data_IF_838218023265
#
_entry.id   IF_838218023265
#
_cell.length_a   1.000
_cell.length_b   1.000
_cell.length_c   1.000
_cell.angle_alpha   90.00
_cell.angle_beta   90.00
_cell.angle_gamma   90.00
#
_symmetry.space_group_name_H-M   'P 1'
#
loop_
_entity.id
_entity.type
_entity.pdbx_description
1 polymer ?
#
# COMPACT_ATOMS: atom_id res chain seq x y z
N UNK A 1 12.09 -23.92 -30.97
CA UNK A 1 12.15 -22.14 -31.49
C UNK A 1 12.87 -21.67 -30.08
N UNK A 2 13.63 -20.83 -29.72
CA UNK A 2 14.56 -20.36 -28.65
C UNK A 2 13.66 -19.16 -28.02
N UNK A 3 12.53 -19.33 -27.58
CA UNK A 3 12.26 -17.81 -26.63
C UNK A 3 13.40 -16.67 -26.42
N UNK A 4 14.76 -16.94 -26.39
CA UNK A 4 15.43 -16.07 -25.80
C UNK A 4 16.18 -15.45 -26.83
N UNK A 5 15.90 -15.69 -28.14
CA UNK A 5 16.56 -14.77 -29.67
C UNK A 5 15.19 -14.43 -30.11
N UNK A 6 14.36 -14.34 -29.44
CA UNK A 6 12.72 -13.12 -30.00
C UNK A 6 13.34 -11.98 -29.97
N UNK A 7 12.83 -11.61 -31.02
CA UNK A 7 12.54 -10.11 -31.31
C UNK A 7 12.09 -9.36 -30.20
N UNK A 8 12.67 -7.93 -30.34
CA UNK A 8 12.45 -6.91 -29.01
C UNK A 8 11.10 -6.59 -29.61
N UNK A 9 9.83 -7.22 -30.60
CA UNK A 9 8.41 -6.57 -30.76
C UNK A 9 7.38 -7.64 -30.16
N UNK A 10 8.24 -8.83 -30.27
CA UNK A 10 7.61 -9.94 -30.21
C UNK A 10 7.46 -9.71 -28.81
N UNK A 11 8.74 -9.69 -27.95
CA UNK A 11 8.48 -9.56 -26.37
C UNK A 11 7.40 -8.70 -25.95
N UNK A 12 7.63 -6.95 -26.58
CA UNK A 12 6.69 -6.33 -25.93
C UNK A 12 4.80 -6.81 -26.37
N UNK A 13 5.19 -7.52 -27.42
CA UNK A 13 3.45 -7.61 -27.73
C UNK A 13 2.88 -8.71 -26.60
N UNK A 14 3.87 -9.75 -25.88
CA UNK A 14 3.36 -10.05 -24.41
C UNK A 14 3.49 -9.50 -23.15
N UNK A 15 3.92 -8.34 -23.33
CA UNK A 15 3.59 -7.19 -22.74
C UNK A 15 2.44 -6.90 -22.51
N UNK A 16 2.27 -6.54 -23.92
CA UNK A 16 1.00 -5.45 -23.78
C UNK A 16 -0.26 -6.32 -23.81
N UNK A 17 0.16 -7.74 -24.24
CA UNK A 17 -1.09 -8.77 -23.63
C UNK A 17 -1.19 -9.19 -22.47
N UNK A 18 -0.27 -8.87 -21.26
CA UNK A 18 -0.61 -9.75 -20.08
C UNK A 18 -0.50 -8.40 -18.75
N UNK A 19 -0.23 -7.49 -19.31
CA UNK A 19 -0.45 -5.99 -18.47
C UNK A 19 -2.33 -5.62 -18.73
N UNK A 20 -2.61 -5.66 -19.42
CA UNK A 20 -4.31 -5.57 -19.91
C UNK A 20 -5.26 -6.81 -18.50
N UNK A 21 -4.65 -8.09 -18.51
CA UNK A 21 -4.93 -9.00 -17.83
C UNK A 21 -4.66 -8.49 -16.41
N UNK A 22 -3.88 -7.90 -15.63
CA UNK A 22 -4.20 -7.27 -14.80
C UNK A 22 -4.97 -6.47 -14.21
N UNK A 23 -4.51 -5.26 -15.35
CA UNK A 23 -5.87 -4.18 -15.02
C UNK A 23 -6.95 -4.78 -14.92
N UNK A 24 -7.45 -5.69 -15.55
CA UNK A 24 -8.93 -6.26 -16.25
C UNK A 24 -8.92 -6.84 -14.52
N UNK A 25 -8.12 -7.55 -14.02
CA UNK A 25 -8.51 -8.62 -12.66
C UNK A 25 -8.48 -7.31 -11.47
N UNK A 26 -7.69 -6.44 -11.64
CA UNK A 26 -7.72 -5.39 -10.78
C UNK A 26 -9.52 -4.46 -10.59
N UNK A 27 -10.07 -4.14 -11.55
CA UNK A 27 -11.16 -3.69 -11.90
C UNK A 27 -12.63 -4.82 -11.78
N UNK A 28 -11.93 -6.12 -11.97
CA UNK A 28 -12.87 -7.34 -10.85
C UNK A 28 -12.86 -6.94 -9.82
N UNK A 29 -11.84 -7.07 -9.05
CA UNK A 29 -11.86 -7.09 -7.71
C UNK A 29 -12.59 -5.79 -7.14
N UNK A 30 -11.87 -4.32 -7.73
CA UNK A 30 -12.82 -3.33 -6.81
C UNK A 30 -14.27 -3.36 -7.66
N UNK A 31 -15.02 -3.99 -8.30
CA UNK A 31 -16.38 -4.33 -8.54
C UNK A 31 -16.94 -4.84 -7.77
N UNK A 32 -16.04 -6.47 -7.16
CA UNK A 32 -17.05 -7.66 -6.84
C UNK A 32 -17.11 -6.83 -5.28
N UNK A 33 -16.68 -6.02 -4.48
CA UNK A 33 -16.85 -5.26 -3.02
C UNK A 33 -18.19 -5.69 -2.61
N UNK A 34 -18.94 -5.12 -3.79
CA UNK A 34 -20.43 -5.06 -3.38
C UNK A 34 -20.98 -5.23 -4.24
N UNK A 35 -22.04 -6.58 -4.24
CA UNK A 35 -23.02 -7.01 -5.23
C UNK A 35 -24.04 -5.95 -5.57
N UNK A 36 -24.60 -4.82 -4.47
CA UNK A 36 -25.67 -3.92 -4.49
C UNK A 36 -25.34 -2.51 -4.86
N UNK A 37 -24.28 -1.81 -3.97
CA UNK A 37 -23.68 -0.66 -3.64
C UNK A 37 -22.72 -0.28 -4.39
N UNK A 38 -22.82 1.16 -5.65
CA UNK A 38 -22.25 1.65 -6.30
C UNK A 38 -20.80 1.38 -5.98
N UNK A 39 -19.43 1.23 -6.41
CA UNK A 39 -18.01 1.87 -5.75
C UNK A 39 -18.11 3.71 -5.89
N UNK A 40 -18.97 4.37 -6.96
CA UNK A 40 -19.25 6.01 -6.71
C UNK A 40 -20.23 6.29 -6.25
N UNK A 41 -21.08 5.20 -5.53
CA UNK A 41 -21.76 5.82 -4.98
C UNK A 41 -21.46 6.74 -3.13
N UNK A 42 -22.27 7.48 -2.71
CA UNK A 42 -22.30 7.71 -1.04
C UNK A 42 -22.34 6.71 -0.29
N UNK A 43 -23.44 5.26 -1.14
CA UNK A 43 -23.74 4.86 0.06
C UNK A 43 -22.77 3.66 0.46
N UNK A 44 -21.91 3.30 -0.49
CA UNK A 44 -21.12 2.27 -0.29
C UNK A 44 -20.66 2.05 0.38
N UNK A 45 -19.94 2.63 1.46
CA UNK A 45 -19.43 2.51 2.87
C UNK A 45 -20.47 2.86 3.51
N UNK A 46 -20.63 2.01 4.98
CA UNK A 46 -21.48 2.28 5.94
C UNK A 46 -20.82 3.80 6.51
N UNK A 47 -21.96 4.78 6.78
CA UNK A 47 -21.83 6.22 6.98
C UNK A 47 -21.54 6.33 8.38
N UNK A 48 -21.62 5.16 9.23
CA UNK A 48 -20.76 5.11 10.71
C UNK A 48 -19.59 4.49 10.32
N UNK A 49 -19.08 3.49 9.41
CA UNK A 49 -17.54 3.00 9.11
C UNK A 49 -17.10 4.15 8.63
N UNK A 50 -17.61 5.14 7.56
CA UNK A 50 -16.75 6.62 7.19
C UNK A 50 -16.46 7.60 7.93
N UNK A 51 -17.45 7.60 8.88
CA UNK A 51 -17.03 8.75 9.91
C UNK A 51 -15.80 8.16 10.67
N UNK A 52 -16.07 7.15 11.26
CA UNK A 52 -14.65 6.32 11.82
C UNK A 52 -13.17 6.76 11.30
N UNK A 53 -13.29 6.25 10.14
CA UNK A 53 -12.16 5.78 9.10
C UNK A 53 -11.73 7.42 9.27
N UNK A 54 -12.81 8.40 8.57
CA UNK A 54 -12.25 9.88 8.89
C UNK A 54 -11.49 10.51 9.75
N UNK A 55 -12.50 9.89 11.00
CA UNK A 55 -12.01 10.37 12.51
C UNK A 55 -10.32 9.64 12.70
N UNK A 56 -10.22 8.72 11.94
CA UNK A 56 -8.78 8.09 12.83
C UNK A 56 -7.85 8.44 11.60
N UNK A 57 -7.74 9.25 10.51
CA UNK A 57 -7.14 9.88 9.31
C UNK A 57 -6.95 11.40 10.15
N UNK A 58 -7.82 11.92 10.60
CA UNK A 58 -8.41 13.26 11.08
C UNK A 58 -7.14 13.52 12.06
N UNK A 59 -7.45 12.48 13.27
CA UNK A 59 -6.92 12.37 14.42
C UNK A 59 -5.23 11.39 14.93
N UNK A 60 -5.09 11.02 13.37
CA UNK A 60 -3.71 10.75 13.29
C UNK A 60 -2.68 11.70 14.20
N UNK A 61 -1.56 10.89 15.03
CA UNK A 61 -0.70 11.03 15.04
C UNK A 61 1.08 10.77 15.04
N UNK A 62 2.09 11.36 14.58
CA UNK A 62 3.22 10.28 14.42
C UNK A 62 3.25 9.92 16.10
N UNK A 63 3.67 8.26 15.95
CA UNK A 63 4.07 7.80 18.05
C UNK A 63 5.12 8.50 18.34
N UNK A 64 5.09 8.83 19.29
CA UNK A 64 6.23 9.31 19.88
C UNK A 64 7.53 8.52 20.64
N UNK A 65 8.97 8.39 19.83
CA UNK A 65 9.83 7.56 20.03
C UNK A 65 9.64 7.51 21.69
N UNK A 66 9.62 6.18 22.12
CA UNK A 66 9.97 5.54 23.38
C UNK A 66 11.22 4.42 23.81
N UNK A 67 12.62 5.16 23.70
CA UNK A 67 13.33 4.70 24.68
C UNK A 67 13.26 3.57 25.56
N UNK A 68 13.22 2.73 25.52
CA UNK A 68 13.45 1.85 26.34
C UNK A 68 14.85 1.23 26.46
N UNK A 69 15.03 2.04 27.58
CA UNK A 69 16.82 1.09 28.22
C UNK A 69 16.50 0.21 29.26
N UNK A 70 16.48 -1.22 28.79
CA UNK A 70 16.70 -1.91 29.80
C UNK A 70 17.60 -2.43 30.23
N UNK A 71 18.57 -2.45 31.37
CA UNK A 71 19.43 -2.76 32.23
C UNK A 71 19.01 -4.23 33.01
N UNK A 72 19.17 -4.89 32.19
CA UNK A 72 19.00 -6.74 33.05
C UNK A 72 20.56 -6.46 33.12
N UNK A 73 21.16 -7.11 34.10
CA UNK A 73 22.32 -7.69 34.67
C UNK A 73 21.88 -8.61 35.72
N UNK A 74 21.96 -9.83 35.82
CA UNK A 74 21.87 -10.81 36.56
C UNK A 74 23.58 -11.53 36.50
N UNK A 75 24.33 -11.32 37.49
CA UNK A 75 25.33 -11.80 38.28
C UNK A 75 25.38 -13.00 38.71
N UNK A 76 25.64 -14.54 38.35
CA UNK A 76 26.27 -15.28 39.10
C UNK A 76 27.07 -16.01 38.71
N UNK A 77 28.24 -15.55 39.79
CA UNK A 77 29.75 -16.29 40.23
C UNK A 77 30.78 -15.37 39.38
N UNK A 78 31.60 -15.64 40.33
CA UNK A 78 32.74 -14.36 39.84
C UNK A 78 33.74 -15.26 39.27
N UNK A 79 34.10 -15.38 37.72
CA UNK A 79 35.25 -15.52 36.85
C UNK A 79 35.83 -14.29 36.57
N UNK A 80 36.81 -14.25 36.89
CA UNK A 80 37.49 -12.88 36.09
C UNK A 80 37.65 -12.57 34.70
N UNK A 81 37.07 -13.48 33.80
CA UNK A 81 36.84 -13.10 32.91
C UNK A 81 35.28 -12.57 32.22
N UNK A 82 34.43 -12.65 33.19
CA UNK A 82 33.18 -12.69 33.11
C UNK A 82 32.52 -11.44 33.73
N UNK A 83 33.46 -10.56 34.75
CA UNK A 83 33.82 -9.65 35.52
C UNK A 83 34.64 -8.23 34.02
N UNK A 84 35.48 -8.85 33.64
CA UNK A 84 36.21 -8.12 32.35
C UNK A 84 35.30 -8.15 31.51
N UNK A 85 34.37 -8.94 30.68
CA UNK A 85 33.20 -8.58 29.65
C UNK A 85 32.28 -7.74 30.31
N UNK A 86 31.54 -8.37 31.25
CA UNK A 86 30.48 -6.96 32.27
C UNK A 86 30.91 -5.52 32.17
N UNK A 87 32.37 -5.46 32.56
CA UNK A 87 32.73 -4.19 32.33
C UNK A 87 33.00 -3.39 31.43
N UNK A 88 33.20 -4.30 30.12
CA UNK A 88 33.46 -3.66 28.54
C UNK A 88 32.13 -3.52 28.44
N UNK A 89 31.34 -4.27 28.32
CA UNK A 89 29.58 -3.72 28.64
C UNK A 89 29.51 -2.56 29.30
N UNK A 90 29.67 -2.16 30.28
CA UNK A 90 29.19 -1.25 31.40
C UNK A 90 29.96 0.09 30.14
N UNK A 91 31.31 -0.11 30.13
CA UNK A 91 31.90 0.82 29.03
C UNK A 91 31.43 1.65 27.87
N UNK A 92 31.17 0.68 27.06
CA UNK A 92 30.44 0.47 25.94
C UNK A 92 29.11 1.44 25.71
N UNK A 93 28.40 0.98 27.15
CA UNK A 93 27.32 1.50 27.23
C UNK A 93 27.38 2.99 27.68
N UNK A 94 28.52 3.22 28.40
CA UNK A 94 28.68 4.49 28.97
C UNK A 94 29.16 5.41 27.69
N UNK A 95 29.99 4.92 26.71
CA UNK A 95 30.75 5.72 25.44
C UNK A 95 29.22 5.63 24.34
N UNK A 96 28.20 4.49 23.97
CA UNK A 96 27.38 4.59 23.45
C UNK A 96 26.20 5.61 23.67
N UNK A 97 26.19 6.25 25.24
CA UNK A 97 24.72 6.61 25.93
C UNK A 97 24.94 8.62 25.24
N UNK A 98 25.82 9.01 25.21
CA UNK A 98 25.91 10.49 24.29
C UNK A 98 25.06 10.69 23.34
N UNK A 99 25.63 9.00 22.08
CA UNK A 99 24.85 9.20 20.96
C UNK A 99 23.38 8.45 20.85
N UNK A 100 22.99 7.26 21.98
CA UNK A 100 21.67 7.42 22.49
C UNK A 100 21.39 8.40 22.87
N UNK A 101 21.07 9.54 23.40
CA UNK A 101 20.78 10.65 23.51
C UNK A 101 20.89 11.54 23.11
N UNK A 102 21.67 11.44 22.14
CA UNK A 102 21.83 12.18 20.80
C UNK A 102 20.44 12.21 20.02
N UNK A 103 20.50 10.89 19.88
CA UNK A 103 19.44 9.98 18.70
C UNK A 103 17.85 10.47 19.27
N UNK A 104 17.93 10.19 20.41
CA UNK A 104 16.34 10.22 21.10
C UNK A 104 16.38 12.06 21.10
N UNK A 105 17.00 13.24 21.56
CA UNK A 105 16.99 14.25 21.36
C UNK A 105 16.86 15.00 19.95
N UNK A 106 17.26 14.23 19.24
CA UNK A 106 17.11 14.22 17.59
C UNK A 106 15.46 13.69 16.94
N UNK A 107 15.36 12.46 17.10
CA UNK A 107 13.94 11.72 17.33
C UNK A 107 13.01 12.56 17.82
N UNK A 108 12.79 13.05 19.61
CA UNK A 108 12.14 14.20 19.94
C UNK A 108 11.42 15.45 18.85
N UNK A 109 13.21 16.04 18.63
CA UNK A 109 12.73 16.85 17.77
C UNK A 109 11.99 17.19 16.49
N UNK A 110 12.41 15.84 15.97
CA UNK A 110 11.41 15.67 15.01
C UNK A 110 10.28 15.60 15.08
N UNK A 111 9.49 14.53 15.97
CA UNK A 111 8.30 14.43 16.20
C UNK A 111 7.73 15.82 16.29
N UNK A 112 8.10 16.81 17.46
CA UNK A 112 7.54 17.65 17.89
C UNK A 112 7.63 18.93 16.08
N UNK A 113 8.07 19.01 15.62
CA UNK A 113 8.11 19.67 14.07
C UNK A 113 7.36 18.72 13.36
N UNK A 114 7.36 17.78 13.29
CA UNK A 114 5.86 17.07 12.59
C UNK A 114 5.22 17.59 12.95
N UNK A 115 4.89 17.18 14.07
CA UNK A 115 2.91 17.30 14.83
C UNK A 115 2.67 18.61 14.26
N UNK A 116 3.23 19.77 14.76
CA UNK A 116 2.20 21.63 13.51
C UNK A 116 2.16 21.03 12.20
N UNK A 117 2.76 20.37 11.49
CA UNK A 117 2.83 20.07 9.91
C UNK A 117 1.99 19.21 9.99
N UNK A 118 1.97 18.01 10.43
CA UNK A 118 1.32 16.59 10.14
C UNK A 118 -0.45 16.96 10.29
N UNK A 119 -0.28 17.30 11.41
CA UNK A 119 -1.86 17.46 11.76
C UNK A 119 -2.56 18.34 11.29
N UNK A 120 -2.32 19.34 10.50
CA UNK A 120 -3.29 19.95 9.66
C UNK A 120 -3.70 19.25 7.87
N UNK A 121 -2.10 19.16 7.80
CA UNK A 121 -2.28 18.16 6.48
C UNK A 121 -3.15 16.77 6.74
N UNK A 122 -3.26 16.18 7.69
CA UNK A 122 -3.81 14.75 7.71
C UNK A 122 -5.14 15.55 8.13
N UNK A 123 -5.89 16.27 8.70
CA UNK A 123 -7.22 16.75 8.74
C UNK A 123 -7.78 17.55 7.54
N UNK A 124 -6.65 17.78 6.33
CA UNK A 124 -6.99 18.17 5.06
C UNK A 124 -7.34 17.03 4.18
N UNK A 125 -6.04 16.37 4.75
CA UNK A 125 -6.79 14.99 3.83
C UNK A 125 -7.80 14.16 4.26
N UNK A 126 -8.37 14.19 5.28
CA UNK A 126 -9.53 13.83 5.83
C UNK A 126 -10.90 14.85 4.86
N UNK A 127 -10.82 16.04 5.27
CA UNK A 127 -11.91 17.10 4.47
C UNK A 127 -11.95 16.25 3.28
N UNK A 128 -10.84 16.50 2.34
CA UNK A 128 -10.76 15.99 0.79
C UNK A 128 -11.32 14.63 0.92
N UNK A 129 -10.85 13.39 1.53
CA UNK A 129 -11.50 12.30 1.09
C UNK A 129 -13.26 12.29 1.43
N UNK A 130 -13.50 12.85 2.72
CA UNK A 130 -14.86 13.54 2.98
C UNK A 130 -15.80 13.57 1.58
N UNK A 131 -15.20 14.87 0.78
CA UNK A 131 -15.09 15.90 -0.52
C UNK A 131 -15.42 14.35 -1.20
N UNK A 132 -14.39 13.39 -1.80
CA UNK A 132 -13.94 12.86 -2.62
C UNK A 132 -14.37 11.52 -2.08
N UNK A 133 -15.66 11.13 -2.05
CA UNK A 133 -15.98 9.68 -1.41
C UNK A 133 -15.64 8.86 -2.07
N UNK A 134 -15.22 8.78 -3.72
CA UNK A 134 -15.22 7.78 -4.54
C UNK A 134 -13.40 7.42 -4.17
N UNK A 135 -12.63 8.55 -3.85
CA UNK A 135 -11.96 8.21 -3.69
C UNK A 135 -11.18 7.62 -2.24
N UNK A 136 -11.85 7.34 -1.59
CA UNK A 136 -12.27 7.08 -0.12
C UNK A 136 -12.96 5.67 -0.17
N UNK A 137 -13.63 5.49 -0.55
CA UNK A 137 -14.25 4.08 -1.24
C UNK A 137 -13.31 3.12 -2.10
N UNK A 138 -12.84 3.67 -3.02
CA UNK A 138 -11.51 2.78 -3.57
C UNK A 138 -10.66 2.26 -2.59
N UNK A 139 -9.95 3.43 -1.52
CA UNK A 139 -8.55 3.00 -0.74
C UNK A 139 -8.90 2.53 0.59
N UNK A 140 -10.52 2.43 0.65
CA UNK A 140 -10.98 1.58 2.32
C UNK A 140 -10.80 0.40 2.50
N UNK A 141 -10.06 -0.31 2.03
CA UNK A 141 -9.96 -1.83 1.82
C UNK A 141 -8.67 -2.21 1.67
N UNK A 142 -7.63 -2.12 2.86
CA UNK A 142 -6.09 -2.22 2.54
C UNK A 142 -5.76 -3.65 2.60
N UNK A 143 -6.72 -4.21 2.47
CA UNK A 143 -6.21 -5.73 2.02
C UNK A 143 -6.41 -5.44 0.41
N UNK A 144 -7.22 -5.27 -0.64
CA UNK A 144 -7.37 -4.77 -1.88
C UNK A 144 -6.67 -4.07 -2.11
N UNK A 145 -6.30 -2.76 -1.42
CA UNK A 145 -5.39 -1.88 -1.99
C UNK A 145 -3.60 -2.71 -2.11
N UNK A 146 -3.16 -3.75 -0.91
CA UNK A 146 -1.88 -4.17 -1.09
C UNK A 146 -1.92 -5.05 -2.29
N UNK A 147 -3.13 -5.94 -2.45
CA UNK A 147 -2.77 -6.88 -3.64
C UNK A 147 -3.18 -6.01 -4.85
N UNK A 148 -3.78 -4.82 -5.04
CA UNK A 148 -3.46 -4.16 -6.17
C UNK A 148 -1.79 -3.45 -6.33
N UNK A 149 -1.18 -3.43 -4.97
CA UNK A 149 0.07 -2.96 -5.29
C UNK A 149 1.25 -3.85 -5.60
N UNK A 150 1.05 -5.06 -4.97
CA UNK A 150 1.82 -6.20 -5.50
C UNK A 150 1.27 -7.05 -6.79
N UNK A 151 0.32 -6.67 -7.13
CA UNK A 151 0.21 -6.80 -8.52
C UNK A 151 0.81 -5.95 -9.52
N UNK A 152 0.47 -4.58 -8.95
CA UNK A 152 1.56 -3.79 -10.32
C UNK A 152 3.02 -3.62 -9.78
N UNK A 153 3.80 -3.83 -8.57
CA UNK A 153 4.97 -4.11 -8.34
C UNK A 153 5.45 -5.45 -8.77
N UNK A 154 4.52 -6.69 -8.95
CA UNK A 154 4.82 -7.38 -10.17
C UNK A 154 5.03 -7.59 -11.45
N UNK A 155 4.20 -6.61 -12.06
CA UNK A 155 4.49 -6.00 -13.46
C UNK A 155 5.57 -5.25 -13.78
N UNK A 156 5.83 -4.58 -12.59
CA UNK A 156 7.20 -3.80 -12.65
C UNK A 156 8.30 -4.79 -12.85
N UNK A 157 8.56 -5.62 -11.60
CA UNK A 157 9.42 -6.29 -11.39
C UNK A 157 9.59 -7.39 -13.06
N UNK A 158 8.40 -7.73 -13.53
CA UNK A 158 8.37 -8.48 -14.76
C UNK A 158 8.81 -7.85 -15.96
N UNK A 159 9.07 -6.44 -16.03
CA UNK A 159 8.93 -5.72 -17.59
C UNK A 159 10.26 -5.26 -17.35
N UNK A 160 10.42 -4.53 -15.86
CA UNK A 160 11.97 -3.61 -15.87
C UNK A 160 12.84 -3.84 -15.21
N UNK A 161 13.12 -5.27 -14.77
CA UNK A 161 14.10 -5.83 -14.03
C UNK A 161 14.81 -7.03 -14.89
N UNK A 162 15.85 -7.94 -14.37
CA UNK A 162 16.36 -8.83 -15.36
C UNK A 162 15.88 -10.44 -15.64
N UNK A 163 14.31 -10.09 -14.63
CA UNK A 163 13.31 -11.03 -14.61
C UNK A 163 12.65 -10.96 -15.83
N UNK A 164 12.69 -10.01 -16.98
CA UNK A 164 12.45 -9.82 -18.44
C UNK A 164 12.62 -10.43 -19.22
N UNK A 165 14.19 -10.97 -18.75
CA UNK A 165 14.86 -11.89 -19.78
C UNK A 165 14.55 -13.31 -19.73
N UNK A 166 13.62 -13.86 -18.15
CA UNK A 166 13.12 -15.19 -17.73
C UNK A 166 12.28 -15.73 -18.21
N UNK A 167 10.90 -14.36 -17.80
CA UNK A 167 9.68 -14.36 -18.01
C UNK A 167 9.61 -14.12 -19.75
N UNK A 168 10.60 -13.50 -20.34
CA UNK A 168 10.27 -13.26 -21.78
C UNK A 168 9.26 -11.65 -22.71
N UNK A 169 9.61 -10.36 -21.62
CA UNK A 169 8.86 -9.45 -21.16
C UNK A 169 9.98 -8.00 -22.01
N UNK A 170 9.30 -7.29 -22.64
CA UNK A 170 9.98 -6.15 -22.73
C UNK A 170 9.41 -4.95 -22.32
N UNK A 171 9.94 -4.04 -22.15
CA UNK A 171 8.74 -2.67 -21.95
C UNK A 171 8.29 -2.29 -23.07
N UNK A 172 6.87 -1.85 -22.89
CA UNK A 172 5.99 -1.07 -24.19
C UNK A 172 5.88 0.42 -23.82
N UNK A 173 5.64 1.02 -25.12
CA UNK A 173 5.45 2.69 -24.80
C UNK A 173 4.29 3.04 -23.87
N UNK A 174 4.63 4.35 -23.30
CA UNK A 174 3.65 4.37 -22.04
C UNK A 174 2.02 4.78 -22.85
N UNK A 175 2.08 4.52 -24.36
CA UNK A 175 0.24 5.33 -24.59
C UNK A 175 -0.13 3.57 -24.76
N UNK A 176 0.55 2.37 -24.56
CA UNK A 176 0.38 1.18 -24.52
C UNK A 176 -0.24 0.97 -23.36
N UNK A 177 0.24 0.86 -22.39
CA UNK A 177 -0.08 0.76 -21.05
C UNK A 177 -1.24 1.64 -20.76
N UNK A 178 -1.22 2.85 -20.92
CA UNK A 178 -2.74 4.00 -20.91
C UNK A 178 -4.04 3.22 -21.72
N UNK A 179 -3.57 2.54 -23.36
CA UNK A 179 -4.11 1.67 -23.94
C UNK A 179 -4.97 0.97 -22.71
N UNK A 180 -4.34 0.01 -22.23
CA UNK A 180 -4.86 -0.90 -21.57
C UNK A 180 -5.81 -1.38 -20.24
N UNK A 181 -6.20 0.47 -20.19
CA UNK A 181 -6.90 0.41 -19.56
C UNK A 181 -8.47 0.93 -20.00
N UNK A 182 -8.54 0.41 -21.23
CA UNK A 182 -9.58 0.83 -21.88
C UNK A 182 -10.79 -0.37 -20.94
N UNK A 183 -10.04 -1.36 -21.42
CA UNK A 183 -10.56 -2.84 -20.90
C UNK A 183 -11.14 -2.77 -19.48
N UNK A 184 -10.48 -2.35 -18.46
CA UNK A 184 -10.72 -1.91 -17.09
C UNK A 184 -11.98 -1.28 -17.17
N UNK A 185 -11.73 0.17 -17.40
CA UNK A 185 -13.00 1.13 -17.63
C UNK A 185 -14.47 0.32 -18.56
N UNK A 186 -14.16 -0.81 -19.40
CA UNK A 186 -15.50 -1.05 -20.03
C UNK A 186 -15.65 -2.22 -19.19
N UNK A 187 -15.51 -2.88 -18.07
CA UNK A 187 -15.68 -3.71 -17.00
C UNK A 187 -16.27 -3.04 -15.64
N UNK A 188 -15.52 -2.19 -15.69
CA UNK A 188 -16.17 -1.08 -14.72
C UNK A 188 -17.46 -0.79 -14.69
N UNK A 189 -17.65 -0.01 -15.99
CA UNK A 189 -18.93 0.65 -16.41
C UNK A 189 -20.28 -0.07 -16.67
N UNK A 190 -19.66 -1.35 -16.99
CA UNK A 190 -20.54 -3.04 -17.74
C UNK A 190 -20.73 -3.24 -15.72
N UNK A 191 -20.18 -3.82 -15.09
CA UNK A 191 -20.25 -3.56 -13.63
C UNK A 191 -21.44 -3.06 -12.74
N UNK A 192 -20.93 -1.85 -13.11
CA UNK A 192 -21.45 -0.23 -12.23
C UNK A 192 -23.23 -0.42 -12.82
N UNK A 193 -23.22 -0.62 -14.15
CA UNK A 193 -24.16 -0.67 -14.78
C UNK A 193 -25.07 -1.86 -14.11
N UNK A 194 -24.75 -3.43 -14.33
CA UNK A 194 -25.70 -4.30 -13.52
C UNK A 194 -25.80 -4.00 -12.06
N UNK A 195 -25.32 -3.19 -11.25
CA UNK A 195 -25.26 -3.21 -10.14
C UNK A 195 -26.57 -1.79 -9.83
N UNK A 196 -26.65 -0.84 -10.70
CA UNK A 196 -27.58 -0.22 -11.31
C UNK A 196 -28.94 -0.60 -11.65
N UNK A 197 -28.99 -1.42 -12.42
CA UNK A 197 -30.27 -2.31 -12.50
C UNK A 197 -30.66 -3.20 -11.16
N UNK A 198 -29.89 -4.11 -10.58
CA UNK A 198 -30.21 -4.40 -9.64
C UNK A 198 -31.09 -3.71 -8.29
N UNK A 199 -30.29 -2.57 -8.32
CA UNK A 199 -30.99 -1.61 -7.48
C UNK A 199 -32.60 -1.05 -7.91
N UNK A 200 -32.87 -1.36 -9.20
CA UNK A 200 -34.00 -1.00 -9.46
C UNK A 200 -34.92 -2.50 -9.88
N UNK A 201 -34.48 -3.30 -8.54
CA UNK A 201 -35.34 -4.76 -8.89
C UNK A 201 -34.95 -5.47 -10.10
N UNK A 202 -33.88 -5.45 -10.90
CA UNK A 202 -34.36 -6.31 -11.82
C UNK A 202 -32.83 -7.58 -11.93
N UNK A 203 -33.78 -8.69 -11.51
CA UNK A 203 -32.27 -9.27 -10.48
C UNK A 203 -30.93 -10.12 -11.39
N UNK A 204 -30.96 -9.80 -12.86
CA UNK A 204 -30.04 -10.08 -14.22
C UNK A 204 -29.49 -10.81 -13.35
N UNK A 205 -29.73 -12.64 -12.98
CA UNK A 205 -29.47 -13.39 -12.58
C UNK A 205 -28.64 -14.24 -13.95
N UNK A 206 -28.99 -13.70 -15.46
CA UNK A 206 -28.37 -14.57 -16.67
C UNK A 206 -27.37 -13.37 -16.53
N UNK A 207 -26.54 -12.64 -16.00
CA UNK A 207 -25.64 -11.98 -16.54
C UNK A 207 -24.07 -12.33 -15.49
N UNK A 208 -24.74 -13.06 -14.18
CA UNK A 208 -23.36 -13.77 -13.42
C UNK A 208 -24.00 -13.32 -11.99
#
# INVERSE_FOLDING_TARGET
>A
MKLAEASPAYLQTLTAYFFPTVTTQIANVLSKRSWMTSLFGKDFLNPVYRREVLKHIASWRPRPYVARVRIEYHIFGITQWEAALAFFALLSQLVLFPFKFLWMLLAKFATILEQPLIAPIMTRVADFLDRHYVVLNLISNPLIDLGILFEVLLCYLFFYTPLAKIYYFAPVPWHVYLFAFHGTLLLLAFEETKKYYRRRGHALEFLG
#
